data_IF_046638252132
#
_entry.id   IF_046638252132
#
_cell.length_a   1.000
_cell.length_b   1.000
_cell.length_c   1.000
_cell.angle_alpha   90.00
_cell.angle_beta   90.00
_cell.angle_gamma   90.00
#
_symmetry.space_group_name_H-M   'P 1'
#
loop_
_entity.id
_entity.type
_entity.pdbx_description
1 polymer ?
#
# COMPACT_ATOMS: atom_id res chain seq x y z
N UNK A 1 -7.16 -1.16 -20.22
CA UNK A 1 -6.37 -2.09 -19.52
C UNK A 1 -5.66 -2.05 -20.63
N UNK A 2 -4.43 -1.38 -20.45
CA UNK A 2 -2.98 -1.63 -21.10
C UNK A 2 -2.20 -2.13 -20.22
N UNK A 3 -1.67 -3.15 -21.46
CA UNK A 3 -0.60 -4.33 -21.13
C UNK A 3 0.57 -3.44 -19.89
N UNK A 4 0.95 -2.25 -19.76
CA UNK A 4 1.54 -2.05 -18.55
C UNK A 4 1.00 -1.48 -17.57
N UNK A 5 -0.41 -1.58 -17.39
CA UNK A 5 -0.77 -1.79 -15.88
C UNK A 5 -0.96 -2.98 -15.90
N UNK A 6 -1.04 -3.97 -16.60
CA UNK A 6 -1.06 -5.53 -16.68
C UNK A 6 0.58 -5.77 -15.94
N UNK A 7 1.33 -5.40 -16.64
CA UNK A 7 2.80 -5.42 -15.82
C UNK A 7 3.08 -5.53 -14.85
N UNK A 8 2.32 -3.81 -14.46
CA UNK A 8 2.88 -3.08 -13.23
C UNK A 8 2.14 -3.96 -11.62
N UNK A 9 0.53 -4.04 -12.18
CA UNK A 9 0.33 -5.16 -11.19
C UNK A 9 1.43 -6.54 -10.93
N UNK A 10 1.95 -7.26 -11.47
CA UNK A 10 2.35 -8.36 -11.31
C UNK A 10 3.43 -8.53 -10.45
N UNK A 11 4.09 -6.92 -10.11
CA UNK A 11 5.24 -6.64 -9.22
C UNK A 11 4.66 -6.33 -7.62
N UNK A 12 3.28 -6.29 -7.48
CA UNK A 12 2.92 -5.94 -5.78
C UNK A 12 2.37 -7.19 -5.11
N UNK A 13 3.45 -7.18 -3.90
CA UNK A 13 3.14 -8.06 -3.04
C UNK A 13 1.73 -8.47 -2.79
N UNK A 14 0.66 -7.72 -2.36
CA UNK A 14 -0.79 -7.02 -2.06
C UNK A 14 -1.46 -6.59 -3.26
N UNK A 15 -1.68 -7.81 -4.61
CA UNK A 15 -2.47 -6.94 -5.44
C UNK A 15 -3.66 -6.25 -5.41
N UNK A 16 -4.30 -5.18 -5.97
CA UNK A 16 -5.47 -4.83 -5.99
C UNK A 16 -5.95 -4.48 -4.17
N UNK A 17 -4.99 -4.04 -3.74
CA UNK A 17 -4.68 -3.47 -2.30
C UNK A 17 -4.84 -2.44 -1.79
N UNK A 18 -5.57 -1.82 -1.36
CA UNK A 18 -5.79 -0.15 -0.88
C UNK A 18 -5.51 -0.04 0.63
N UNK A 19 -4.04 0.89 0.42
CA UNK A 19 -3.28 0.70 1.74
C UNK A 19 -3.75 2.74 2.37
N UNK A 20 -4.44 2.37 3.81
CA UNK A 20 -4.10 3.76 4.35
C UNK A 20 -3.35 3.77 5.86
N UNK A 21 -3.34 5.22 6.18
CA UNK A 21 -2.81 5.65 7.22
C UNK A 21 -3.33 5.35 8.31
N UNK A 22 -3.04 4.20 8.96
CA UNK A 22 -3.70 3.90 10.66
C UNK A 22 -3.58 4.50 11.09
N UNK A 23 -2.60 6.00 11.46
CA UNK A 23 -2.69 6.98 12.70
C UNK A 23 -3.76 8.37 12.10
N UNK A 24 -3.63 8.37 10.53
CA UNK A 24 -5.07 9.65 9.86
C UNK A 24 -5.24 9.86 8.82
N UNK A 25 -5.73 8.07 8.17
CA UNK A 25 -6.10 7.82 6.96
C UNK A 25 -5.71 8.06 5.72
N UNK A 26 -4.72 8.54 5.72
CA UNK A 26 -4.35 9.03 4.50
C UNK A 26 -3.95 7.74 3.78
N UNK A 27 -4.04 8.19 2.63
CA UNK A 27 -3.70 6.85 1.34
C UNK A 27 -2.61 6.83 0.63
N UNK A 28 -1.67 5.74 1.54
CA UNK A 28 -0.42 5.40 1.12
C UNK A 28 0.24 5.15 -0.06
N UNK A 29 -0.90 4.44 -0.97
CA UNK A 29 -0.30 3.83 -2.71
C UNK A 29 0.35 5.15 -3.24
N UNK A 30 -0.26 6.49 -3.09
CA UNK A 30 0.22 7.26 -3.74
C UNK A 30 1.30 7.97 -3.12
N UNK A 31 1.67 7.90 -1.54
CA UNK A 31 2.86 8.06 -1.26
C UNK A 31 4.22 7.99 -2.13
N UNK A 32 4.99 8.88 -2.30
CA UNK A 32 6.26 8.61 -3.41
C UNK A 32 6.90 7.74 -2.28
N UNK A 33 7.22 6.82 -3.51
CA UNK A 33 8.16 5.73 -3.09
C UNK A 33 7.78 4.39 -1.89
N UNK A 34 6.35 4.38 -2.21
CA UNK A 34 5.78 3.28 -1.11
C UNK A 34 5.60 1.87 -2.30
N UNK A 35 6.02 0.96 -1.33
CA UNK A 35 6.46 -0.33 -1.54
C UNK A 35 5.76 -1.14 -0.76
N UNK A 36 4.67 -2.20 -1.09
CA UNK A 36 3.76 -3.28 -0.60
C UNK A 36 4.78 -4.29 0.10
N UNK A 37 6.08 -4.51 -0.67
CA UNK A 37 7.02 -5.22 0.20
C UNK A 37 7.65 -5.30 1.46
N UNK A 38 7.48 -3.97 1.59
CA UNK A 38 8.26 -3.41 3.38
C UNK A 38 6.93 -3.87 3.75
N UNK A 39 7.57 -4.45 5.06
CA UNK A 39 6.33 -5.04 6.19
C UNK A 39 5.87 -3.53 6.91
N UNK A 40 6.44 -2.87 7.02
CA UNK A 40 5.71 -1.25 7.76
C UNK A 40 6.03 -0.07 6.58
N UNK A 41 5.14 0.53 6.57
CA UNK A 41 5.19 2.23 6.20
C UNK A 41 5.27 3.35 6.61
N UNK A 42 5.87 4.40 6.98
CA UNK A 42 5.79 5.47 7.86
C UNK A 42 5.31 6.54 6.96
N UNK A 43 4.60 7.20 7.05
CA UNK A 43 3.07 8.15 6.46
C UNK A 43 3.60 9.12 6.41
N UNK A 44 4.34 9.58 4.90
CA UNK A 44 4.83 11.40 4.55
C UNK A 44 3.99 11.96 5.29
N UNK A 45 2.57 12.10 5.74
CA UNK A 45 1.98 13.25 6.31
C UNK A 45 2.17 13.23 7.53
N UNK A 46 1.76 12.01 8.62
CA UNK A 46 1.49 12.75 10.13
C UNK A 46 2.90 11.71 10.93
N UNK A 47 4.01 10.82 9.75
CA UNK A 47 5.24 10.28 10.53
C UNK A 47 4.41 8.89 11.09
N UNK A 48 3.57 8.69 11.48
CA UNK A 48 2.88 7.15 11.60
C UNK A 48 3.38 6.05 11.04
N UNK A 49 3.82 4.83 11.51
CA UNK A 49 4.14 3.48 11.07
C UNK A 49 3.34 2.53 11.29
N UNK A 50 2.67 2.17 9.64
CA UNK A 50 1.39 1.74 9.74
C UNK A 50 2.21 0.20 9.12
N UNK A 51 1.65 -0.94 9.62
CA UNK A 51 1.81 -2.40 9.39
C UNK A 51 1.53 -2.74 7.41
N UNK A 52 2.45 -3.20 7.00
CA UNK A 52 1.65 -3.55 5.52
C UNK A 52 1.85 -5.44 5.48
N UNK A 53 0.84 -5.92 5.99
CA UNK A 53 0.59 -7.51 5.74
C UNK A 53 -0.74 -8.06 5.48
N UNK A 54 -0.89 -9.38 5.59
CA UNK A 54 -2.21 -9.44 4.99
C UNK A 54 -3.26 -9.64 6.03
N UNK A 55 -2.43 -9.49 7.55
CA UNK A 55 -3.63 -9.54 8.46
C UNK A 55 -4.43 -8.51 8.68
N UNK A 56 -3.78 -7.31 7.48
CA UNK A 56 -4.63 -5.79 7.56
C UNK A 56 -5.15 -5.69 6.51
N UNK A 57 -5.50 -6.82 5.38
CA UNK A 57 -6.35 -6.82 4.69
C UNK A 57 -8.19 -7.40 4.58
N UNK A 58 -8.88 -6.85 4.72
CA UNK A 58 -10.39 -7.24 4.69
C UNK A 58 -11.08 -7.77 3.38
N UNK A 59 -11.41 -8.51 3.28
CA UNK A 59 -12.53 -8.85 1.98
C UNK A 59 -13.88 -8.63 2.13
N UNK A 60 -14.11 -7.74 1.53
CA UNK A 60 -15.68 -7.23 1.75
C UNK A 60 -17.22 -7.98 0.69
#
# INVERSE_FOLDING_TARGET
>A
MSIFDYFNSQDERFPETDWYCDGCGEYLNDQHGFDDHKYVWKCTECGFKSSISKDNIFDS
#
